data_IF_344683028395
#
_entry.id   IF_344683028395
#
_cell.length_a   1.000
_cell.length_b   1.000
_cell.length_c   1.000
_cell.angle_alpha   90.00
_cell.angle_beta   90.00
_cell.angle_gamma   90.00
#
_symmetry.space_group_name_H-M   'P 1'
#
loop_
_entity.id
_entity.type
_entity.pdbx_description
1 polymer ?
#
# COMPACT_ATOMS: atom_id res chain seq x y z
N UNK A 1 14.86 -8.51 0.18
CA UNK A 1 14.25 -10.01 0.24
C UNK A 1 12.90 -10.40 0.64
N UNK A 2 13.30 -10.43 2.46
CA UNK A 2 12.05 -10.36 3.36
C UNK A 2 10.90 -9.51 3.01
N UNK A 3 10.44 -8.18 2.56
CA UNK A 3 9.69 -8.13 2.87
C UNK A 3 9.27 -8.46 1.60
N UNK A 4 9.36 -8.66 0.17
CA UNK A 4 8.68 -8.81 -0.69
C UNK A 4 8.21 -10.59 -0.73
N UNK A 5 8.68 -11.23 -0.11
CA UNK A 5 7.99 -12.89 0.36
C UNK A 5 7.46 -12.48 1.47
N UNK A 6 7.11 -11.53 2.44
CA UNK A 6 6.54 -11.43 3.42
C UNK A 6 4.95 -11.22 2.87
N UNK A 7 4.70 -10.23 2.12
CA UNK A 7 3.94 -9.40 1.49
C UNK A 7 2.99 -10.07 0.30
N UNK A 8 3.96 -11.12 -0.42
CA UNK A 8 3.50 -12.38 -1.26
C UNK A 8 2.47 -13.27 -0.40
N UNK A 9 2.86 -13.44 0.95
CA UNK A 9 2.28 -14.36 1.89
C UNK A 9 0.94 -13.82 2.44
N UNK A 10 1.21 -12.51 3.13
CA UNK A 10 -0.28 -12.11 3.49
C UNK A 10 -1.14 -11.57 2.20
N UNK A 11 -0.78 -11.17 1.19
CA UNK A 11 -1.86 -11.40 0.34
C UNK A 11 -2.53 -12.38 0.04
N UNK A 12 -2.30 -13.56 -0.47
CA UNK A 12 -2.58 -14.85 -0.40
C UNK A 12 -3.28 -15.21 0.96
N UNK A 13 -3.29 -14.60 1.83
CA UNK A 13 -3.97 -14.69 2.95
C UNK A 13 -5.06 -14.01 3.12
N UNK A 14 -4.81 -12.97 3.08
CA UNK A 14 -6.12 -11.53 2.60
C UNK A 14 -7.40 -12.20 1.96
N UNK A 15 -6.36 -12.39 0.49
CA UNK A 15 -7.42 -12.91 -0.41
C UNK A 15 -8.20 -14.57 0.13
N UNK A 16 -7.34 -15.43 0.87
CA UNK A 16 -8.09 -16.66 1.62
C UNK A 16 -9.24 -16.64 2.69
N UNK A 17 -8.69 -15.23 3.92
CA UNK A 17 -9.40 -15.29 4.21
C UNK A 17 -11.03 -14.33 4.18
N UNK A 18 -10.55 -13.69 2.90
CA UNK A 18 -11.94 -12.56 2.06
C UNK A 18 -12.81 -11.64 3.51
N UNK A 19 -12.10 -10.77 3.87
CA UNK A 19 -12.51 -9.96 4.47
C UNK A 19 -13.22 -8.78 3.47
N UNK A 20 -14.28 -7.71 4.48
CA UNK A 20 -15.07 -7.32 3.43
C UNK A 20 -14.32 -6.36 3.20
N UNK A 21 -13.34 -5.67 3.45
CA UNK A 21 -12.80 -4.62 3.26
C UNK A 21 -10.85 -4.83 3.54
N UNK A 22 -10.13 -3.88 3.43
CA UNK A 22 -8.78 -3.68 3.35
C UNK A 22 -8.44 -2.33 4.13
N UNK A 23 -7.90 -1.90 4.88
CA UNK A 23 -7.61 -0.56 5.29
C UNK A 23 -5.88 -0.56 4.49
N UNK A 24 -5.81 0.17 3.93
CA UNK A 24 -3.79 0.31 3.62
C UNK A 24 -3.24 1.79 3.39
N UNK A 25 -1.87 1.91 3.65
CA UNK A 25 -1.48 2.83 2.72
C UNK A 25 -1.63 3.05 1.22
N UNK A 26 -1.77 3.60 0.39
CA UNK A 26 -2.14 3.87 -0.75
C UNK A 26 -0.74 4.87 -1.75
N UNK A 27 0.23 5.94 -0.93
CA UNK A 27 0.83 7.09 -1.73
C UNK A 27 1.99 6.54 -0.51
N UNK A 28 3.20 7.44 -1.24
CA UNK A 28 4.10 7.79 -0.10
C UNK A 28 4.53 8.67 -0.80
N UNK A 29 5.25 10.19 -0.38
CA UNK A 29 5.79 10.84 -1.16
C UNK A 29 7.00 10.70 -1.83
N UNK A 30 7.23 11.75 -3.20
CA UNK A 30 8.05 11.87 -4.04
C UNK A 30 9.36 11.92 -3.27
N UNK A 31 10.25 11.41 -3.78
CA UNK A 31 11.80 11.31 -3.19
C UNK A 31 12.50 12.88 -3.80
N UNK A 32 12.22 13.43 -4.98
CA UNK A 32 12.96 14.43 -5.58
C UNK A 32 12.10 15.79 -5.77
N UNK A 33 10.56 16.07 -5.84
CA UNK A 33 9.66 16.24 -6.12
C UNK A 33 8.03 16.66 -4.81
N UNK A 34 7.36 17.78 -4.96
CA UNK A 34 6.53 18.00 -3.99
C UNK A 34 5.48 16.98 -4.14
N UNK A 35 4.68 16.54 -3.19
CA UNK A 35 3.43 15.27 -3.43
C UNK A 35 3.81 14.37 -3.27
N UNK A 36 2.69 13.52 -3.25
CA UNK A 36 3.07 12.24 -3.25
C UNK A 36 2.52 10.94 -4.39
N UNK A 37 3.09 10.13 -4.00
CA UNK A 37 2.55 9.28 -5.79
C UNK A 37 1.98 7.92 -5.00
N UNK A 38 1.30 7.14 -5.97
CA UNK A 38 1.28 5.71 -5.93
C UNK A 38 2.09 5.01 -6.57
N UNK A 39 2.81 4.30 -6.11
CA UNK A 39 4.09 3.36 -6.59
C UNK A 39 3.05 2.12 -7.77
N UNK A 40 3.52 2.31 -8.68
CA UNK A 40 3.37 1.36 -9.81
C UNK A 40 3.10 -0.42 -9.05
N UNK A 41 4.22 -0.86 -8.17
CA UNK A 41 4.00 -1.99 -7.70
C UNK A 41 2.80 -1.99 -6.66
N UNK A 42 2.15 -0.89 -6.16
CA UNK A 42 0.66 -0.85 -5.25
C UNK A 42 -0.33 -1.41 -6.02
N UNK A 43 -0.24 -0.78 -7.53
CA UNK A 43 -2.03 -1.55 -7.96
C UNK A 43 -2.39 -2.47 -8.50
N UNK A 44 -1.13 -3.68 -8.84
CA UNK A 44 -1.74 -5.20 -9.21
C UNK A 44 -1.53 -5.63 -7.67
N UNK A 45 -1.89 -5.06 -6.73
CA UNK A 45 -1.74 -5.43 -5.13
C UNK A 45 -2.97 -5.38 -4.74
N UNK A 46 -3.51 -4.00 -5.15
CA UNK A 46 -5.05 -3.77 -5.25
C UNK A 46 -5.78 -4.31 -6.18
N UNK A 47 -5.53 -4.67 -7.31
CA UNK A 47 -6.27 -4.94 -8.59
C UNK A 47 -6.01 -6.74 -8.19
N UNK A 48 -5.57 -7.48 -7.52
CA UNK A 48 -5.91 -8.63 -6.86
C UNK A 48 -7.26 -8.62 -5.81
N UNK A 49 -7.17 -7.67 -5.29
CA UNK A 49 -8.07 -7.81 -4.08
C UNK A 49 -9.38 -7.23 -4.64
N UNK A 50 -9.34 -6.32 -5.28
CA UNK A 50 -10.82 -5.98 -6.33
C UNK A 50 -11.13 -7.08 -7.13
N UNK A 51 -10.64 -7.88 -7.43
CA UNK A 51 -10.97 -9.18 -8.56
C UNK A 51 -11.32 -9.84 -7.43
N UNK A 52 -10.86 -10.26 -6.29
CA UNK A 52 -11.41 -11.02 -5.12
C UNK A 52 -12.63 -10.79 -4.62
N UNK A 53 -13.15 -9.35 -5.06
CA UNK A 53 -14.41 -8.68 -4.65
C UNK A 53 -13.78 -8.28 -2.93
N UNK A 54 -12.94 -7.99 -2.71
CA UNK A 54 -12.93 -7.05 -1.42
C UNK A 54 -12.29 -5.36 -1.81
N UNK A 55 -12.97 -4.87 -1.10
CA UNK A 55 -12.79 -3.42 -0.96
C UNK A 55 -11.60 -2.58 -0.54
N UNK A 56 -10.86 -1.97 -1.46
CA UNK A 56 -9.82 -1.68 -0.92
C UNK A 56 -9.89 -0.07 -0.28
N UNK A 57 -9.30 0.33 1.10
CA UNK A 57 -9.47 1.98 1.67
C UNK A 57 -8.27 2.42 1.89
N UNK A 58 -7.58 2.70 0.70
CA UNK A 58 -6.25 3.41 0.15
C UNK A 58 -6.33 4.24 1.11
N UNK A 59 -5.32 4.85 2.16
CA UNK A 59 -4.99 6.16 2.94
C UNK A 59 -3.62 6.86 2.19
N UNK A 60 -3.83 8.19 2.45
CA UNK A 60 -2.89 9.30 2.41
C UNK A 60 -1.43 8.69 2.99
N UNK A 61 -0.14 8.10 2.97
CA UNK A 61 1.06 8.00 4.08
C UNK A 61 1.11 9.32 5.06
N UNK A 62 1.65 9.04 5.98
CA UNK A 62 1.62 10.28 6.80
C UNK A 62 2.91 11.28 6.02
N UNK A 63 3.24 12.13 6.24
CA UNK A 63 4.22 13.13 5.42
C UNK A 63 5.73 12.61 6.28
N UNK A 64 6.53 12.35 5.79
CA UNK A 64 8.05 11.68 5.67
C UNK A 64 9.19 13.01 6.18
N UNK A 65 9.24 13.38 7.61
CA UNK A 65 10.47 13.86 7.48
C UNK A 65 11.39 13.94 6.70
N UNK A 66 12.10 14.72 6.24
CA UNK A 66 13.39 15.16 5.39
C UNK A 66 14.41 15.74 6.51
N UNK A 67 14.44 15.75 7.62
CA UNK A 67 15.13 16.05 8.11
C UNK A 67 14.50 15.56 9.88
N UNK A 68 15.59 16.29 10.71
CA UNK A 68 15.08 16.29 12.72
C UNK A 68 14.07 16.92 13.06
N UNK A 69 13.77 18.09 12.09
CA UNK A 69 12.63 18.54 12.37
C UNK A 69 11.10 18.50 11.68
N UNK A 70 10.51 17.25 11.41
CA UNK A 70 10.00 16.73 10.86
C UNK A 70 9.35 17.75 9.21
N UNK A 71 10.39 18.30 8.49
CA UNK A 71 9.84 19.04 7.29
C UNK A 71 10.25 17.90 6.21
#
# INVERSE_FOLDING_TARGET
>A
PQCHDWVTRVQKKVVADKPDAIFTNSTRPRDYEPGDWVPPTYTPIFDDFIAAGIQVFGIRDTPWPHNAAGL
#
